data_IF_997292246692
#
_entry.id   IF_997292246692
#
_cell.length_a   1.000
_cell.length_b   1.000
_cell.length_c   1.000
_cell.angle_alpha   90.00
_cell.angle_beta   90.00
_cell.angle_gamma   90.00
#
_symmetry.space_group_name_H-M   'P 1'
#
loop_
_entity.id
_entity.type
_entity.pdbx_description
1 polymer ?
#
# COMPACT_ATOMS: atom_id res chain seq x y z
N UNK A 1 16.81 24.33 -32.04
CA UNK A 1 17.76 24.48 -30.95
C UNK A 1 17.03 23.72 -29.77
N UNK A 2 17.88 22.65 -29.10
CA UNK A 2 17.29 21.91 -27.88
C UNK A 2 18.03 22.88 -26.51
N UNK A 3 17.18 23.10 -25.85
CA UNK A 3 17.06 23.85 -24.43
C UNK A 3 16.98 22.59 -23.73
N UNK A 4 18.22 22.34 -23.07
CA UNK A 4 18.28 21.05 -21.87
C UNK A 4 17.50 22.01 -20.70
N UNK A 5 16.65 21.40 -19.34
CA UNK A 5 16.47 21.69 -18.14
C UNK A 5 16.49 20.45 -17.19
N UNK A 6 16.81 21.18 -16.19
CA UNK A 6 16.23 19.66 -14.87
C UNK A 6 15.11 20.62 -14.36
N UNK A 7 14.14 19.60 -13.96
CA UNK A 7 12.75 19.69 -13.89
C UNK A 7 12.64 18.31 -12.62
N UNK A 8 12.10 19.25 -11.56
CA UNK A 8 11.49 18.46 -10.26
C UNK A 8 10.32 17.80 -10.39
N UNK A 9 9.79 16.55 -11.02
CA UNK A 9 7.93 16.82 -11.61
C UNK A 9 7.78 15.52 -10.67
N UNK A 10 7.12 15.49 -9.50
CA UNK A 10 6.04 14.89 -8.86
C UNK A 10 5.51 13.26 -9.76
N UNK A 11 6.13 12.02 -9.62
CA UNK A 11 5.49 11.33 -9.89
C UNK A 11 3.71 11.24 -10.11
N UNK A 12 3.03 10.38 -11.05
CA UNK A 12 1.65 10.40 -11.18
C UNK A 12 1.15 11.90 -10.67
N UNK A 13 1.13 12.69 -11.46
CA UNK A 13 1.04 14.69 -11.51
C UNK A 13 0.89 15.01 -13.18
N UNK A 14 -0.40 15.59 -13.05
CA UNK A 14 -0.43 16.19 -14.60
C UNK A 14 -0.15 17.54 -14.13
N UNK A 15 0.86 18.13 -15.25
CA UNK A 15 1.74 19.04 -15.81
C UNK A 15 1.01 19.29 -17.17
N UNK A 16 1.01 20.88 -17.50
CA UNK A 16 1.28 21.45 -18.84
C UNK A 16 2.36 22.85 -18.63
N UNK A 17 2.66 22.57 -20.33
CA UNK A 17 3.90 23.25 -20.50
C UNK A 17 4.22 23.73 -21.52
N UNK A 18 4.47 25.15 -22.07
CA UNK A 18 4.49 26.04 -23.09
C UNK A 18 5.95 26.91 -22.67
N UNK A 19 5.93 27.21 -24.39
CA UNK A 19 7.25 28.05 -24.16
C UNK A 19 7.82 29.30 -24.86
N UNK A 20 7.75 30.28 -24.38
CA UNK A 20 8.72 31.51 -25.14
C UNK A 20 9.59 31.54 -25.15
N UNK A 21 10.10 32.43 -26.42
CA UNK A 21 11.74 32.77 -27.35
C UNK A 21 11.57 34.54 -26.42
N UNK A 22 12.48 34.70 -26.23
CA UNK A 22 13.21 36.14 -26.15
C UNK A 22 14.16 36.40 -26.85
N UNK A 23 14.70 37.12 -27.47
CA UNK A 23 16.03 37.48 -28.18
C UNK A 23 16.11 39.02 -28.11
N UNK A 24 17.15 39.61 -27.55
CA UNK A 24 17.66 40.94 -27.30
C UNK A 24 18.29 41.40 -28.25
N UNK A 25 17.91 42.57 -28.40
CA UNK A 25 17.99 43.55 -29.58
C UNK A 25 19.12 44.38 -29.20
N UNK A 26 19.52 45.57 -30.05
CA UNK A 26 20.74 46.10 -30.41
C UNK A 26 20.32 47.12 -29.50
N UNK A 27 19.09 47.86 -29.56
CA UNK A 27 18.71 48.69 -28.56
C UNK A 27 18.91 48.33 -26.79
N UNK A 28 18.83 46.85 -26.47
CA UNK A 28 18.96 46.62 -25.62
C UNK A 28 17.56 45.85 -24.82
N UNK A 29 16.35 46.10 -26.14
CA UNK A 29 15.55 45.21 -25.10
C UNK A 29 15.51 44.29 -25.80
N UNK A 30 14.20 43.43 -25.57
CA UNK A 30 13.65 41.90 -25.57
C UNK A 30 12.54 41.52 -27.32
N UNK A 31 12.93 41.39 -27.96
CA UNK A 31 11.60 40.80 -29.02
C UNK A 31 11.34 39.60 -28.19
N UNK A 32 9.95 39.26 -27.66
CA UNK A 32 9.77 38.07 -27.37
C UNK A 32 8.56 37.45 -28.36
N UNK A 33 8.42 36.10 -28.56
CA UNK A 33 7.68 35.72 -29.54
C UNK A 33 6.60 35.23 -28.89
N UNK A 34 5.17 34.46 -29.63
CA UNK A 34 4.14 34.43 -28.70
C UNK A 34 4.67 33.15 -28.06
N UNK A 35 3.58 32.92 -26.79
CA UNK A 35 3.75 31.12 -26.08
C UNK A 35 3.28 30.25 -27.32
N UNK A 36 4.20 29.26 -27.40
CA UNK A 36 4.23 28.33 -28.10
C UNK A 36 2.11 27.34 -27.44
N UNK A 37 1.96 26.49 -28.34
CA UNK A 37 0.89 25.17 -28.24
C UNK A 37 0.99 25.24 -26.35
N UNK A 38 0.05 24.63 -25.48
CA UNK A 38 0.22 23.88 -24.35
C UNK A 38 0.41 22.58 -24.75
N UNK A 39 1.27 21.84 -24.03
CA UNK A 39 0.99 20.39 -23.67
C UNK A 39 0.95 20.01 -22.49
N UNK A 40 -0.31 18.94 -22.35
CA UNK A 40 -0.50 18.34 -21.29
C UNK A 40 -0.01 16.99 -21.46
N UNK A 41 1.07 16.55 -19.98
CA UNK A 41 1.37 15.42 -19.65
C UNK A 41 1.35 14.55 -18.30
N UNK A 42 1.16 13.78 -18.17
CA UNK A 42 1.59 13.00 -16.58
C UNK A 42 2.39 12.02 -16.27
N UNK A 43 3.34 12.36 -15.36
CA UNK A 43 4.68 11.61 -15.06
C UNK A 43 3.93 10.25 -14.44
N UNK A 44 4.84 9.15 -14.89
CA UNK A 44 4.89 8.17 -14.25
C UNK A 44 4.76 7.89 -13.24
N UNK A 45 4.62 6.44 -12.23
CA UNK A 45 4.39 5.74 -11.34
C UNK A 45 6.05 6.01 -10.21
N UNK A 46 6.14 5.65 -9.70
CA UNK A 46 7.03 4.77 -8.88
C UNK A 46 7.68 4.07 -9.57
N UNK A 47 8.76 3.85 -10.35
CA UNK A 47 9.58 2.58 -10.41
C UNK A 47 10.23 1.86 -9.29
N UNK A 48 10.65 0.52 -9.89
CA UNK A 48 10.99 -0.41 -8.58
C UNK A 48 12.17 0.08 -8.10
N UNK A 49 12.98 0.95 -8.60
CA UNK A 49 14.32 1.78 -7.29
C UNK A 49 13.75 2.84 -6.67
N UNK A 50 12.42 3.58 -6.90
CA UNK A 50 11.78 4.31 -5.74
C UNK A 50 11.05 3.38 -4.57
N UNK A 51 10.66 2.04 -4.93
CA UNK A 51 10.10 1.34 -4.14
C UNK A 51 10.70 0.32 -3.28
N UNK A 52 12.20 0.24 -3.56
CA UNK A 52 13.47 -0.04 -3.07
C UNK A 52 13.83 0.66 -1.83
N UNK A 53 13.84 1.74 -2.30
CA UNK A 53 13.90 2.84 -1.62
C UNK A 53 12.93 3.34 -0.54
N UNK A 54 11.68 2.81 -0.87
CA UNK A 54 11.39 3.13 0.61
C UNK A 54 11.39 1.63 1.55
N UNK A 55 11.39 0.84 0.57
CA UNK A 55 11.58 -0.80 1.72
C UNK A 55 12.58 -0.34 2.69
N UNK A 56 14.03 0.30 2.06
CA UNK A 56 14.66 0.20 3.00
C UNK A 56 14.84 0.79 3.73
N UNK A 57 13.84 2.27 3.72
CA UNK A 57 13.81 2.75 4.70
C UNK A 57 12.31 2.87 5.80
N UNK A 58 11.87 1.55 5.07
CA UNK A 58 10.68 1.11 6.08
C UNK A 58 11.75 -0.03 6.28
N UNK A 59 12.25 -0.94 6.31
CA UNK A 59 13.42 -1.79 6.94
C UNK A 59 14.34 -1.01 8.42
N UNK A 60 14.73 0.04 7.93
CA UNK A 60 15.57 1.06 8.67
C UNK A 60 14.55 1.39 10.38
N UNK A 61 13.27 0.99 10.22
CA UNK A 61 12.67 1.08 11.31
C UNK A 61 11.61 -0.13 11.83
N UNK A 62 11.69 -1.28 10.87
CA UNK A 62 10.85 -2.49 11.26
C UNK A 62 11.93 -3.18 11.46
N UNK A 63 11.93 -4.21 12.55
CA UNK A 63 12.40 -5.77 12.49
C UNK A 63 11.82 -6.23 13.96
N UNK A 64 11.59 -5.94 14.74
CA UNK A 64 10.44 -6.91 15.92
C UNK A 64 9.29 -7.62 15.13
N UNK A 65 9.35 -9.02 15.21
CA UNK A 65 8.57 -10.01 14.51
C UNK A 65 7.91 -10.89 16.21
N UNK A 66 6.71 -10.58 15.92
CA UNK A 66 5.45 -10.99 17.03
C UNK A 66 4.48 -11.88 16.18
N UNK A 67 4.59 -13.43 16.44
CA UNK A 67 3.73 -14.34 15.99
C UNK A 67 2.21 -13.60 16.13
N UNK A 68 1.49 -14.29 14.98
CA UNK A 68 0.03 -14.39 14.58
C UNK A 68 -0.39 -15.40 13.95
N UNK A 69 -1.74 -15.51 13.97
CA UNK A 69 -2.66 -16.93 13.67
C UNK A 69 -3.57 -16.12 12.70
N UNK A 70 -3.86 -15.37 12.64
CA UNK A 70 -5.36 -14.78 11.68
C UNK A 70 -5.22 -13.22 10.67
N UNK A 71 -5.39 -13.06 9.51
CA UNK A 71 -6.02 -12.04 8.85
C UNK A 71 -7.20 -11.57 9.32
N UNK A 72 -7.36 -10.00 9.44
CA UNK A 72 -8.27 -10.10 10.24
C UNK A 72 -8.79 -8.33 8.80
N UNK A 73 -10.48 -8.53 8.99
CA UNK A 73 -10.58 -7.39 7.90
C UNK A 73 -12.20 -7.10 8.86
N UNK A 74 -11.50 -5.65 9.54
CA UNK A 74 -13.09 -4.68 9.69
C UNK A 74 -13.63 -4.14 8.71
N UNK A 75 -15.17 -4.51 9.02
CA UNK A 75 -16.13 -3.29 8.02
C UNK A 75 -17.66 -3.48 9.05
N UNK A 76 -18.29 -2.72 8.30
CA UNK A 76 -19.74 -2.52 8.22
C UNK A 76 -20.50 -3.86 8.31
N UNK A 77 -21.28 -4.24 8.89
CA UNK A 77 -22.25 -5.21 8.86
C UNK A 77 -22.82 -5.66 7.43
N UNK A 78 -23.57 -4.46 6.68
CA UNK A 78 -23.50 -4.02 5.23
C UNK A 78 -23.22 -4.74 3.88
N UNK A 79 -21.56 -4.70 4.74
CA UNK A 79 -20.61 -5.43 3.44
C UNK A 79 -20.52 -6.64 3.52
N UNK A 80 -20.69 -7.51 4.96
CA UNK A 80 -20.69 -8.61 4.88
C UNK A 80 -22.31 -9.43 4.70
N UNK A 81 -23.18 -8.81 5.09
CA UNK A 81 -24.41 -9.26 4.65
C UNK A 81 -24.52 -9.16 3.22
N UNK A 82 -24.26 -7.76 2.12
CA UNK A 82 -24.45 -7.92 1.48
C UNK A 82 -23.19 -8.92 0.48
N UNK A 83 -22.14 -9.20 0.84
CA UNK A 83 -21.27 -10.11 0.24
C UNK A 83 -21.81 -11.60 0.57
N UNK A 84 -22.23 -11.69 1.49
CA UNK A 84 -23.45 -13.77 1.70
C UNK A 84 -24.41 -13.62 0.45
N UNK A 85 -25.11 -12.26 0.86
CA UNK A 85 -26.40 -12.47 -0.17
C UNK A 85 -25.88 -12.32 -1.61
N UNK A 86 -24.93 -10.95 -1.93
CA UNK A 86 -24.78 -10.88 -3.57
C UNK A 86 -24.29 -11.79 -4.70
N UNK A 87 -22.72 -12.09 -3.40
CA UNK A 87 -21.63 -12.73 -3.63
C UNK A 87 -21.20 -14.19 -3.51
N UNK A 88 -22.27 -15.48 -3.07
CA UNK A 88 -22.44 -16.27 -2.79
C UNK A 88 -21.13 -16.21 -1.24
N UNK A 89 -21.29 -15.66 -0.56
CA UNK A 89 -20.15 -15.69 0.83
C UNK A 89 -18.61 -15.28 0.42
N UNK A 90 -18.16 -15.16 -0.52
CA UNK A 90 -16.92 -14.87 -1.03
C UNK A 90 -16.79 -12.87 -1.42
N UNK A 91 -15.99 -12.77 -0.89
CA UNK A 91 -15.43 -11.34 -0.53
C UNK A 91 -14.63 -10.88 -2.21
N UNK A 92 -15.04 -10.18 -2.59
CA UNK A 92 -14.72 -9.98 -4.03
C UNK A 92 -13.17 -8.90 -3.48
N UNK A 93 -12.03 -8.85 -4.62
CA UNK A 93 -11.27 -7.91 -5.02
C UNK A 93 -11.89 -6.57 -4.88
N UNK A 94 -11.21 -5.25 -4.92
CA UNK A 94 -11.82 -4.57 -5.03
C UNK A 94 -10.57 -3.35 -5.41
N UNK A 95 -10.61 -1.86 -6.83
CA UNK A 95 -9.33 -1.44 -6.50
C UNK A 95 -8.83 -0.65 -5.17
N UNK A 96 -7.46 -0.67 -5.17
CA UNK A 96 -6.59 -0.19 -3.90
C UNK A 96 -7.11 1.19 -3.67
N UNK A 97 -7.61 1.99 -3.11
CA UNK A 97 -7.75 3.04 -2.52
C UNK A 97 -6.77 4.35 -2.54
N UNK A 98 -6.57 5.57 -2.77
CA UNK A 98 -5.40 6.09 -2.83
C UNK A 98 -5.24 6.41 -1.53
N UNK A 99 -5.03 6.14 -0.47
CA UNK A 99 -3.97 6.00 0.07
C UNK A 99 -2.69 5.69 0.09
N UNK A 100 -1.89 6.37 0.88
CA UNK A 100 -0.43 5.81 0.69
C UNK A 100 0.54 6.75 0.15
N UNK A 101 1.08 6.68 -0.76
CA UNK A 101 1.93 7.52 -1.50
C UNK A 101 1.75 7.76 -3.19
N UNK A 102 1.43 9.02 -3.29
CA UNK A 102 0.50 9.55 -4.39
C UNK A 102 1.18 8.99 -5.94
N UNK A 103 2.57 8.43 -5.82
CA UNK A 103 3.43 7.26 -6.59
C UNK A 103 3.08 6.38 -7.12
N UNK A 104 2.53 5.76 -5.82
CA UNK A 104 2.34 4.32 -5.95
C UNK A 104 1.50 3.46 -7.01
N UNK A 105 2.36 2.47 -8.00
CA UNK A 105 1.87 2.04 -9.15
C UNK A 105 0.88 0.89 -8.57
N UNK A 106 0.10 0.48 -7.52
CA UNK A 106 -1.09 -0.39 -6.32
C UNK A 106 -1.89 0.53 -6.76
N UNK A 107 -1.97 1.64 -6.25
CA UNK A 107 -3.27 2.51 -5.77
C UNK A 107 -4.49 2.88 -7.63
N UNK A 108 -5.33 2.39 -6.76
CA UNK A 108 -6.63 2.54 -8.28
C UNK A 108 -6.11 1.08 -9.24
N UNK A 109 -4.86 0.63 -9.73
CA UNK A 109 -4.99 -0.50 -10.12
C UNK A 109 -4.63 -1.82 -9.84
N UNK A 110 -4.23 -2.26 -8.82
CA UNK A 110 -4.09 -3.55 -8.19
C UNK A 110 -5.08 -3.63 -7.38
N UNK A 111 -6.21 -5.01 -8.03
CA UNK A 111 -7.28 -5.29 -7.21
C UNK A 111 -6.96 -6.26 -5.76
N UNK A 112 -7.56 -6.08 -4.66
CA UNK A 112 -7.44 -7.32 -3.61
C UNK A 112 -8.22 -6.68 -2.43
N UNK A 113 -8.31 -7.98 -1.52
CA UNK A 113 -8.73 -7.32 -0.08
C UNK A 113 -8.36 -7.14 1.34
N UNK A 114 -8.45 -5.99 1.49
CA UNK A 114 -7.80 -5.25 2.26
C UNK A 114 -7.59 -5.84 3.79
N UNK A 115 -6.78 -6.55 4.62
CA UNK A 115 -6.57 -7.24 5.71
C UNK A 115 -5.42 -6.53 6.80
N UNK A 116 -5.45 -6.43 7.89
CA UNK A 116 -4.29 -6.16 9.21
C UNK A 116 -4.19 -7.74 9.51
N UNK A 117 -3.27 -7.57 10.16
CA UNK A 117 -2.35 -8.85 10.88
C UNK A 117 -1.76 -8.33 12.01
N UNK A 118 -1.77 -6.96 12.32
CA UNK A 118 -0.89 -6.92 13.63
C UNK A 118 -1.60 -7.16 14.80
N UNK A 119 -0.85 -7.45 15.89
CA UNK A 119 -1.54 -8.10 16.96
C UNK A 119 -1.69 -6.90 18.29
N UNK A 120 -2.32 -6.89 19.69
CA UNK A 120 -1.43 -6.77 20.70
C UNK A 120 -0.51 -7.31 21.34
N UNK A 121 0.22 -6.60 21.91
CA UNK A 121 1.76 -7.29 22.68
C UNK A 121 1.56 -8.10 23.35
N UNK A 122 0.39 -7.94 24.57
CA UNK A 122 0.16 -8.41 26.00
C UNK A 122 -0.91 -9.95 25.61
N UNK A 123 -1.61 -9.95 24.19
CA UNK A 123 -2.54 -11.02 23.77
C UNK A 123 -1.87 -12.05 22.58
N UNK A 124 -1.07 -11.30 21.48
CA UNK A 124 -0.91 -12.26 20.16
C UNK A 124 -2.13 -12.02 19.52
N UNK A 125 -3.22 -11.07 19.89
CA UNK A 125 -4.48 -11.42 19.41
C UNK A 125 -4.90 -9.88 18.45
N UNK A 126 -5.34 -10.23 17.90
CA UNK A 126 -6.13 -8.63 17.09
C UNK A 126 -6.74 -7.80 17.98
N UNK A 127 -6.71 -6.27 17.91
CA UNK A 127 -6.79 -5.58 18.65
C UNK A 127 -8.71 -5.39 18.89
N UNK A 128 -8.79 -5.31 20.17
CA UNK A 128 -10.57 -5.02 20.29
C UNK A 128 -11.21 -4.26 19.22
N UNK A 129 -10.11 -2.71 19.47
CA UNK A 129 -11.05 -1.28 18.66
C UNK A 129 -10.62 -1.81 17.08
N UNK A 130 -11.85 -1.02 16.40
CA UNK A 130 -11.40 -0.66 14.84
C UNK A 130 -11.96 0.23 14.13
N UNK A 131 -11.19 1.13 13.53
CA UNK A 131 -11.37 2.62 12.96
C UNK A 131 -12.45 2.18 11.58
N UNK A 132 -12.90 0.83 10.94
CA UNK A 132 -13.07 0.88 9.58
C UNK A 132 -14.76 0.05 9.93
N UNK A 133 -15.13 -0.38 11.35
CA UNK A 133 -16.15 -0.83 11.30
C UNK A 133 -16.24 -1.96 12.72
N UNK A 134 -17.34 -2.23 13.01
CA UNK A 134 -17.49 -3.25 14.35
C UNK A 134 -17.70 -4.42 14.06
N UNK A 135 -17.77 -4.94 12.83
CA UNK A 135 -17.90 -6.34 12.08
C UNK A 135 -15.91 -6.62 11.64
N UNK A 136 -15.95 -7.47 12.45
CA UNK A 136 -14.73 -8.16 11.87
C UNK A 136 -14.86 -9.89 11.42
N UNK A 137 -14.29 -10.27 10.08
CA UNK A 137 -14.15 -11.28 9.73
C UNK A 137 -12.05 -11.63 9.69
N UNK A 138 -11.99 -13.21 10.60
CA UNK A 138 -10.77 -13.38 10.78
C UNK A 138 -10.83 -14.76 9.83
N UNK A 139 -9.91 -15.07 9.48
CA UNK A 139 -9.42 -15.74 8.35
C UNK A 139 -8.13 -16.18 8.86
N UNK A 140 -7.75 -17.55 9.32
CA UNK A 140 -6.68 -18.44 9.59
C UNK A 140 -5.51 -18.14 8.51
N UNK A 141 -4.23 -17.73 8.76
CA UNK A 141 -3.23 -16.99 8.70
C UNK A 141 -2.48 -18.36 7.21
N UNK A 142 -2.70 -19.30 7.24
CA UNK A 142 -2.31 -20.19 6.24
C UNK A 142 -3.28 -20.25 5.14
N UNK A 143 -4.23 -20.04 5.36
CA UNK A 143 -5.26 -19.94 3.91
C UNK A 143 -4.93 -18.37 3.06
N UNK A 144 -4.35 -17.74 3.21
CA UNK A 144 -3.64 -16.50 2.59
C UNK A 144 -2.12 -16.53 2.38
N UNK A 145 -1.92 -17.16 3.61
CA UNK A 145 -0.46 -16.98 3.35
C UNK A 145 0.23 -18.00 3.36
N UNK A 146 1.38 -19.00 2.46
CA UNK A 146 1.74 -20.07 2.47
C UNK A 146 2.52 -20.26 1.06
N UNK A 147 3.39 -21.46 1.29
CA UNK A 147 4.65 -21.97 -0.08
C UNK A 147 3.85 -21.51 -1.30
N UNK A 148 2.42 -21.46 -1.57
CA UNK A 148 1.82 -21.48 -3.00
C UNK A 148 1.71 -19.76 -3.44
N UNK A 149 2.16 -18.78 -2.90
CA UNK A 149 1.97 -17.59 -2.49
C UNK A 149 3.21 -16.56 -2.71
N UNK A 150 3.03 -15.95 -3.31
CA UNK A 150 3.87 -14.72 -3.37
C UNK A 150 3.71 -13.63 -2.19
N UNK A 151 5.08 -12.85 -1.92
CA UNK A 151 4.56 -11.42 -1.03
C UNK A 151 5.63 -10.42 -2.20
N UNK A 152 5.38 -8.99 -2.16
CA UNK A 152 5.47 -7.99 -2.59
C UNK A 152 5.22 -6.98 -1.45
N UNK A 153 6.62 -6.00 -1.64
CA UNK A 153 6.32 -4.88 -0.87
C UNK A 153 5.41 -3.62 -1.71
N UNK A 154 4.40 -2.97 -1.57
CA UNK A 154 3.40 -2.42 -1.87
C UNK A 154 3.90 -0.71 -1.75
N UNK A 155 4.21 -0.34 -0.79
CA UNK A 155 4.59 1.42 0.07
C UNK A 155 5.17 1.55 0.97
N UNK A 156 5.45 2.37 1.56
CA UNK A 156 5.80 2.57 3.17
C UNK A 156 5.51 4.27 3.03
N UNK A 157 4.36 5.26 4.29
CA UNK A 157 3.48 5.79 4.17
C UNK A 157 3.69 6.46 5.64
N UNK A 158 3.17 7.34 6.15
CA UNK A 158 2.42 7.31 7.34
C UNK A 158 1.13 8.88 7.14
N UNK A 159 0.45 8.92 8.20
CA UNK A 159 -0.58 10.15 7.67
C UNK A 159 0.36 11.26 8.59
N UNK A 160 -0.48 12.38 9.21
CA UNK A 160 0.17 13.43 10.12
C UNK A 160 -0.20 12.90 11.61
N UNK A 161 0.33 11.33 11.51
CA UNK A 161 0.73 10.74 12.73
C UNK A 161 2.04 9.97 13.16
N UNK A 162 2.03 9.57 14.32
CA UNK A 162 3.20 8.72 14.65
C UNK A 162 3.64 7.77 14.13
N UNK A 163 2.21 6.93 13.30
CA UNK A 163 2.38 5.44 13.22
C UNK A 163 2.62 5.49 11.48
N UNK A 164 3.44 4.69 11.48
CA UNK A 164 3.81 3.96 9.86
C UNK A 164 3.35 3.31 9.28
N UNK A 165 3.36 2.81 8.49
CA UNK A 165 2.14 2.10 7.63
C UNK A 165 3.09 1.19 6.50
N UNK A 166 3.44 -0.52 6.35
CA UNK A 166 3.43 -0.40 5.18
C UNK A 166 2.56 -1.88 4.20
N UNK A 167 2.50 -1.56 3.18
CA UNK A 167 1.64 -2.11 2.21
C UNK A 167 2.29 -3.54 1.79
N UNK A 168 1.62 -4.23 2.21
CA UNK A 168 2.66 -5.75 1.95
C UNK A 168 1.48 -6.01 1.01
N UNK A 169 1.86 -7.06 -0.43
CA UNK A 169 0.57 -7.81 -1.46
C UNK A 169 0.84 -8.79 -1.03
N UNK A 170 -0.21 -9.92 -0.96
CA UNK A 170 -0.11 -11.38 -1.09
C UNK A 170 -0.57 -11.90 -2.30
N UNK A 171 -0.06 -12.38 -2.92
CA UNK A 171 -0.71 -13.01 -4.29
C UNK A 171 -0.38 -14.31 -4.29
N UNK A 172 -1.66 -15.53 -5.17
CA UNK A 172 -1.14 -16.76 -5.88
C UNK A 172 -0.28 -17.02 -6.67
N UNK A 173 0.31 -17.98 -6.44
CA UNK A 173 1.43 -17.86 -7.79
C UNK A 173 0.97 -18.37 -8.83
N UNK A 174 1.20 -17.25 -9.75
CA UNK A 174 0.70 -17.61 -11.20
C UNK A 174 -0.51 -16.52 -11.69
N UNK A 175 -1.16 -16.25 -10.25
CA UNK A 175 -2.56 -14.98 -10.60
C UNK A 175 -2.46 -13.79 -11.17
N UNK A 176 -3.74 -13.36 -11.91
CA UNK A 176 -3.47 -11.96 -12.33
C UNK A 176 -3.07 -10.93 -11.10
N UNK A 177 -2.91 -11.06 -10.12
CA UNK A 177 -2.47 -10.42 -9.05
C UNK A 177 -0.72 -10.20 -8.83
N UNK A 178 -0.34 -11.82 -8.61
CA UNK A 178 1.12 -12.33 -8.76
C UNK A 178 1.79 -11.04 -10.27
N UNK A 179 1.03 -11.53 -11.32
CA UNK A 179 1.69 -11.00 -12.47
C UNK A 179 1.61 -9.75 -12.43
N UNK A 180 0.60 -9.14 -12.19
CA UNK A 180 0.82 -7.72 -11.83
C UNK A 180 2.04 -7.43 -11.15
N UNK A 181 2.17 -7.90 -9.55
CA UNK A 181 3.15 -7.21 -8.67
C UNK A 181 4.38 -7.73 -9.18
N UNK A 182 4.49 -8.58 -9.78
CA UNK A 182 6.05 -9.17 -10.50
C UNK A 182 6.51 -8.06 -11.60
N UNK A 183 6.12 -7.43 -11.87
CA UNK A 183 5.93 -6.30 -13.03
C UNK A 183 6.72 -5.24 -12.34
N UNK A 184 6.10 -4.64 -11.45
CA UNK A 184 5.78 -3.43 -10.60
C UNK A 184 6.37 -3.50 -9.34
N UNK A 185 6.48 -4.32 -8.48
CA UNK A 185 6.75 -4.61 -7.17
C UNK A 185 8.03 -5.08 -6.67
N UNK A 186 8.89 -4.70 -5.54
CA UNK A 186 9.78 -5.33 -5.16
C UNK A 186 9.31 -6.73 -4.42
N UNK A 187 10.24 -7.58 -4.54
CA UNK A 187 9.23 -9.47 -4.31
C UNK A 187 10.11 -9.27 -2.81
N UNK A 188 9.62 -9.74 -1.51
CA UNK A 188 10.17 -10.08 -0.80
C UNK A 188 10.21 -11.67 -0.45
N UNK A 189 11.13 -12.45 0.29
CA UNK A 189 11.55 -13.48 0.69
C UNK A 189 10.89 -14.12 1.74
N UNK A 190 9.97 -15.04 1.77
CA UNK A 190 8.46 -15.71 2.76
C UNK A 190 9.08 -15.70 3.71
N UNK A 191 10.64 -16.21 3.93
CA UNK A 191 10.84 -16.81 5.19
C UNK A 191 11.80 -15.47 5.86
N UNK A 192 12.74 -14.35 5.10
CA UNK A 192 13.89 -13.29 5.42
C UNK A 192 13.00 -11.96 5.34
N UNK A 193 12.30 -11.69 5.69
CA UNK A 193 12.04 -9.84 5.65
C UNK A 193 11.80 -9.36 6.79
N UNK A 194 11.71 -8.27 7.46
CA UNK A 194 11.35 -7.27 8.42
C UNK A 194 9.88 -7.13 8.58
N UNK A 195 8.79 -7.51 7.06
CA UNK A 195 7.45 -7.23 7.23
C UNK A 195 6.51 -7.99 7.95
N UNK A 196 6.30 -9.24 7.12
CA UNK A 196 5.65 -10.59 6.98
C UNK A 196 6.23 -11.48 7.13
N UNK A 197 6.57 -12.63 7.76
CA UNK A 197 7.02 -13.99 7.47
C UNK A 197 6.25 -15.17 7.67
N UNK A 198 6.35 -16.14 6.66
CA UNK A 198 5.88 -17.65 6.80
C UNK A 198 7.22 -18.53 7.07
N UNK A 199 7.04 -19.24 7.78
CA UNK A 199 8.52 -20.49 8.16
C UNK A 199 7.52 -21.56 8.66
N UNK A 200 8.25 -22.70 8.50
CA UNK A 200 8.20 -23.98 9.05
C UNK A 200 8.95 -24.18 10.28
N UNK A 201 8.19 -24.50 11.53
CA UNK A 201 8.60 -24.51 12.94
C UNK A 201 8.11 -26.29 13.18
N UNK A 202 8.66 -27.24 13.67
CA UNK A 202 8.16 -28.42 13.87
C UNK A 202 7.03 -29.19 12.82
N UNK A 203 6.90 -28.90 11.43
CA UNK A 203 5.99 -29.31 10.98
C UNK A 203 4.55 -28.58 10.54
N UNK A 204 4.85 -27.11 11.12
CA UNK A 204 3.56 -26.38 10.75
C UNK A 204 4.20 -24.91 11.16
N UNK A 205 2.97 -24.20 10.36
CA UNK A 205 3.43 -22.94 9.54
C UNK A 205 3.53 -21.96 10.83
N UNK A 206 4.70 -21.05 10.83
CA UNK A 206 4.57 -20.07 11.73
C UNK A 206 4.83 -18.75 11.21
N UNK A 207 3.82 -17.69 11.64
CA UNK A 207 3.28 -16.58 11.11
C UNK A 207 3.97 -15.49 11.91
N UNK A 208 4.96 -14.73 11.52
CA UNK A 208 5.03 -13.43 12.19
C UNK A 208 5.25 -12.41 11.31
N UNK A 209 4.39 -10.95 12.04
CA UNK A 209 4.38 -9.67 11.82
C UNK A 209 5.51 -8.95 12.25
N UNK A 210 5.93 -7.52 11.57
CA UNK A 210 6.63 -6.56 11.78
C UNK A 210 6.03 -5.77 12.94
N UNK A 211 6.17 -5.23 14.42
CA UNK A 211 5.46 -4.39 15.51
C UNK A 211 5.70 -3.40 15.37
N UNK A 212 6.82 -2.73 14.80
CA UNK A 212 7.04 -1.49 14.71
C UNK A 212 6.14 -0.42 14.01
N UNK A 213 6.01 -1.14 12.77
CA UNK A 213 4.75 -0.69 11.91
C UNK A 213 3.79 -1.15 11.50
N UNK A 214 2.08 -0.83 11.27
CA UNK A 214 1.33 -1.30 10.97
C UNK A 214 1.20 -1.69 9.21
N UNK A 215 0.98 -2.84 9.42
CA UNK A 215 0.68 -3.39 8.22
C UNK A 215 -0.63 -3.91 7.32
N UNK A 216 -0.50 -2.97 6.42
CA UNK A 216 -1.82 -3.25 5.36
C UNK A 216 -1.36 -3.87 4.29
N UNK A 217 -1.96 -5.35 4.68
CA UNK A 217 -1.70 -6.95 4.22
C UNK A 217 -3.59 -6.58 2.66
N UNK A 218 -2.72 -6.86 1.34
CA UNK A 218 -3.93 -6.99 0.30
C UNK A 218 -3.34 -8.10 -0.06
N UNK A 219 -4.26 -8.94 -0.11
CA UNK A 219 -4.77 -9.96 -0.94
C UNK A 219 -5.66 -10.31 -2.18
N UNK A 220 -4.80 -10.63 -3.45
CA UNK A 220 -5.21 -10.36 -4.62
C UNK A 220 -6.15 -11.38 -5.15
N UNK A 221 -6.56 -12.14 -4.66
CA UNK A 221 -7.48 -13.34 -4.58
C UNK A 221 -8.66 -12.96 -4.06
N UNK A 222 -10.33 -13.68 -4.25
CA UNK A 222 -11.86 -13.60 -3.83
C UNK A 222 -11.19 -14.37 -2.52
N UNK A 223 -12.17 -14.29 -1.83
CA UNK A 223 -12.11 -14.97 -0.12
C UNK A 223 -13.07 -15.78 0.55
N UNK A 224 -13.13 -16.64 0.37
CA UNK A 224 -14.57 -17.08 1.06
C UNK A 224 -14.58 -17.08 2.89
N UNK A 225 -15.47 -16.11 3.01
CA UNK A 225 -15.70 -15.87 4.37
C UNK A 225 -15.64 -17.17 5.33
N UNK A 226 -16.44 -18.42 4.56
CA UNK A 226 -16.43 -19.54 5.57
C UNK A 226 -15.36 -20.15 5.88
N UNK A 227 -13.71 -19.23 5.12
CA UNK A 227 -12.84 -19.83 5.77
C UNK A 227 -12.62 -19.64 7.13
N UNK A 228 -13.66 -18.49 7.44
CA UNK A 228 -13.27 -17.78 9.05
C UNK A 228 -14.24 -17.44 9.89
N UNK A 229 -14.62 -16.77 10.74
CA UNK A 229 -15.65 -16.15 11.58
C UNK A 229 -16.15 -14.91 11.05
N UNK A 230 -17.14 -14.13 11.21
CA UNK A 230 -17.42 -12.93 10.88
C UNK A 230 -18.57 -13.10 12.50
N UNK A 231 -17.87 -11.76 13.11
CA UNK A 231 -18.08 -11.53 14.33
C UNK A 231 -18.22 -9.93 15.03
N UNK A 232 -18.86 -9.25 15.42
CA UNK A 232 -18.92 -8.27 16.09
C UNK A 232 -17.93 -7.98 17.01
N UNK A 233 -16.73 -6.92 17.16
CA UNK A 233 -15.62 -6.58 17.71
C UNK A 233 -16.11 -6.51 19.14
N UNK A 234 -15.54 -6.35 20.53
CA UNK A 234 -15.85 -6.12 21.70
C UNK A 234 -15.66 -4.68 21.75
N UNK A 235 -14.42 -3.95 21.40
CA UNK A 235 -14.21 -2.41 21.35
C UNK A 235 -15.35 -1.63 20.51
N UNK A 236 -14.43 -0.50 20.73
CA UNK A 236 -14.92 0.85 20.29
C UNK A 236 -14.63 1.07 18.87
N UNK A 237 -15.59 1.57 18.02
CA UNK A 237 -15.18 1.96 16.10
C UNK A 237 -14.66 3.64 16.83
N UNK A 238 -13.66 3.74 15.93
CA UNK A 238 -12.68 5.11 16.19
C UNK A 238 -12.66 5.40 15.05
N UNK A 239 -13.41 5.54 14.33
CA UNK A 239 -13.88 5.71 12.57
C UNK A 239 -12.46 7.45 12.43
N UNK A 240 -12.49 9.03 13.36
CA UNK A 240 -11.41 9.26 13.03
C UNK A 240 -9.91 8.84 12.96
N UNK A 241 -10.14 7.62 13.19
CA UNK A 241 -8.24 7.09 12.59
C UNK A 241 -8.58 6.22 11.70
N UNK A 242 -9.52 6.22 10.50
CA UNK A 242 -9.84 5.26 9.14
C UNK A 242 -8.39 6.39 8.47
N UNK A 243 -7.62 5.15 7.85
CA UNK A 243 -6.66 5.10 6.70
C UNK A 243 -7.63 5.50 5.07
N UNK A 244 -8.58 5.11 4.81
CA UNK A 244 -9.52 5.38 3.75
C UNK A 244 -8.97 6.35 2.88
N UNK A 245 -8.19 6.84 1.99
CA UNK A 245 -7.88 7.53 1.16
C UNK A 245 -7.40 8.54 1.81
N UNK A 246 -6.61 8.12 2.41
CA UNK A 246 -5.59 9.12 3.96
C UNK A 246 -4.66 9.45 2.98
N UNK A 247 -3.90 11.16 2.74
CA UNK A 247 -2.80 11.15 2.11
C UNK A 247 -1.67 11.18 3.12
N UNK A 248 -0.80 10.37 2.30
CA UNK A 248 0.31 10.65 2.77
C UNK A 248 1.49 11.87 3.29
N UNK A 249 1.49 12.29 4.90
CA UNK A 249 2.34 13.74 5.01
C UNK A 249 3.61 13.86 4.83
N UNK A 250 3.36 14.77 3.60
CA UNK A 250 4.97 14.97 2.90
C UNK A 250 6.05 15.94 3.46
N UNK A 251 5.64 15.83 4.99
CA UNK A 251 6.82 16.44 5.71
C UNK A 251 7.76 15.54 6.42
N UNK A 252 7.09 13.92 6.61
CA UNK A 252 7.77 12.87 6.80
C UNK A 252 9.26 12.73 6.67
N UNK A 253 10.58 13.08 7.50
CA UNK A 253 11.47 12.77 6.72
C UNK A 253 12.04 11.18 7.11
N UNK A 254 10.98 10.29 7.45
CA UNK A 254 11.03 8.68 7.74
C UNK A 254 10.75 8.04 6.55
N UNK A 255 9.42 8.47 5.77
CA UNK A 255 8.14 7.25 5.04
C UNK A 255 9.39 8.29 3.88
N UNK A 256 9.10 9.84 3.18
CA UNK A 256 9.11 10.10 2.11
C UNK A 256 10.80 10.05 1.78
N UNK A 257 10.87 9.63 0.44
CA UNK A 257 12.46 9.57 -0.37
C UNK A 257 12.65 11.02 -0.33
N UNK A 258 13.61 11.32 0.08
CA UNK A 258 13.90 13.08 0.09
C UNK A 258 14.58 12.60 -1.39
N UNK A 259 14.11 13.54 -2.64
CA UNK A 259 14.41 14.17 -3.31
C UNK A 259 15.16 15.42 -3.22
N UNK A 260 16.81 14.58 -3.62
CA UNK A 260 17.80 15.86 -2.63
C UNK A 260 17.12 16.91 -2.94
N UNK A 261 17.34 17.99 -1.59
CA UNK A 261 17.96 19.47 -1.64
C UNK A 261 19.43 19.55 -2.41
#
# INVERSE_FOLDING_TARGET
>A
MTVRGHWFLSPRTEYTVAVQTASKQVDGDYAVSEWSEIIEFCTADYSKVHLTQLMEKAEAIAGRMLKFSVFYRNQHKEYFDYTQTHHGNVMQPSPKDNSGSHGSPISAKLEGIFFSCNTEFNTGKPPQDSPYGRYRVEIPAEKLFNPNTNLYFGDFYCMYTAYHYVIVVIAPAGSPGDEFCKQRLPQLSLSDNKFLTCTEEEGSLVFRHAQDVILEVIYTDPVDLSWGTVAEIIGHQLMSLSTANAKKDPSCKTCNISVGR
#
